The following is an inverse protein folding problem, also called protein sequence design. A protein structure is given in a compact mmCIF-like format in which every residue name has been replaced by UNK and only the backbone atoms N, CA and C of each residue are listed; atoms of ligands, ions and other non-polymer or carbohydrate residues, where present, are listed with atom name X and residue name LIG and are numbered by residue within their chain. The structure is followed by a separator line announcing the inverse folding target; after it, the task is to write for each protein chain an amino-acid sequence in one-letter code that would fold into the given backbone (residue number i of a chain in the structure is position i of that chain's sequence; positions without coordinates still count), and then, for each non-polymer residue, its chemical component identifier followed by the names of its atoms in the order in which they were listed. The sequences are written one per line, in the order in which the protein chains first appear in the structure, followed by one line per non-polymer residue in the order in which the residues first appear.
data_IF_486575025061
#
_entry.id   IF_486575025061
#
_cell.length_a   1.000
_cell.length_b   1.000
_cell.length_c   1.000
_cell.angle_alpha   90.00
_cell.angle_beta   90.00
_cell.angle_gamma   90.00
#
_symmetry.space_group_name_H-M   'P 1'
#
loop_
_entity.id
_entity.type
_entity.pdbx_description
1 polymer ?
#
# COMPACT_ATOMS: atom_id res chain seq x y z
N UNK A 1 -7.89 6.31 -15.00
CA UNK A 1 -7.67 7.27 -13.41
C UNK A 1 -6.37 5.89 -13.01
N UNK A 2 -6.02 4.72 -13.09
CA UNK A 2 -5.02 4.10 -12.45
C UNK A 2 -3.39 3.55 -13.95
N UNK A 3 -2.90 3.57 -13.29
CA UNK A 3 -1.61 3.39 -14.65
C UNK A 3 -1.27 1.74 -14.55
N UNK A 4 -0.78 1.03 -15.33
CA UNK A 4 -0.19 -0.60 -15.49
C UNK A 4 1.29 -0.20 -15.01
N UNK A 5 1.40 -0.94 -14.14
CA UNK A 5 3.45 -0.99 -13.91
C UNK A 5 3.36 -1.80 -12.52
N UNK A 6 5.12 -1.35 -12.57
CA UNK A 6 5.39 -2.34 -11.38
C UNK A 6 5.04 -1.46 -10.33
N UNK A 7 3.98 -2.03 -9.45
CA UNK A 7 3.73 -1.30 -8.35
C UNK A 7 4.11 -1.99 -6.99
N UNK A 8 4.20 -1.26 -5.58
CA UNK A 8 4.23 -2.50 -4.44
C UNK A 8 3.18 -3.09 -4.37
N UNK A 9 2.03 -3.20 -4.75
CA UNK A 9 1.01 -3.89 -4.43
C UNK A 9 -0.12 -3.94 -5.89
N UNK A 10 -0.17 -5.01 -6.51
CA UNK A 10 -0.90 -5.18 -7.60
C UNK A 10 -0.34 -5.25 -8.69
N UNK A 11 -0.89 -4.83 -9.76
CA UNK A 11 -0.44 -4.14 -11.17
C UNK A 11 -0.56 -2.74 -11.48
N UNK A 12 -1.01 -1.98 -10.58
CA UNK A 12 -1.21 -0.31 -10.78
C UNK A 12 -1.34 0.23 -9.66
N UNK A 13 -0.79 1.18 -10.16
CA UNK A 13 -0.45 2.58 -9.31
C UNK A 13 -1.66 3.74 -9.71
N UNK A 14 -1.69 4.83 -9.30
CA UNK A 14 -2.22 6.06 -9.09
C UNK A 14 -1.61 7.29 -9.69
N UNK A 15 -1.23 7.66 -10.86
CA UNK A 15 -0.59 8.86 -11.17
C UNK A 15 -1.24 9.67 -10.17
N UNK A 16 -0.33 10.80 -9.20
CA UNK A 16 -1.19 11.93 -8.57
C UNK A 16 -1.56 13.41 -9.09
N UNK A 17 -0.95 13.71 -10.79
CA UNK A 17 -0.49 14.55 -11.40
C UNK A 17 -1.89 14.62 -11.98
N UNK A 18 -2.86 13.44 -12.03
CA UNK A 18 -4.38 13.35 -13.07
C UNK A 18 -5.24 13.53 -11.89
N UNK A 19 -5.20 14.34 -10.15
CA UNK A 19 -5.81 15.04 -9.39
C UNK A 19 -5.55 14.50 -8.14
N UNK A 20 -6.27 15.64 -7.27
CA UNK A 20 -5.47 15.15 -5.86
C UNK A 20 -7.07 14.08 -5.31
N UNK A 21 -6.78 13.71 -4.59
CA UNK A 21 -7.47 12.51 -3.38
C UNK A 21 -7.72 12.73 -2.09
N UNK A 22 -8.84 13.19 -1.89
CA UNK A 22 -9.75 14.05 -0.75
C UNK A 22 -10.39 13.12 -0.33
N UNK A 23 -10.59 13.24 1.64
CA UNK A 23 -11.78 12.10 2.14
C UNK A 23 -11.63 13.42 3.05
N UNK A 24 -13.16 13.58 3.01
CA UNK A 24 -13.99 14.80 4.11
C UNK A 24 -14.32 14.17 5.38
N UNK A 25 -15.09 14.42 6.03
CA UNK A 25 -15.96 14.01 7.49
C UNK A 25 -15.04 13.28 8.54
N UNK A 26 -13.76 13.60 8.63
CA UNK A 26 -12.84 13.42 9.78
C UNK A 26 -13.57 14.01 11.13
N UNK A 27 -12.67 13.49 12.15
CA UNK A 27 -13.05 14.14 13.58
C UNK A 27 -11.86 14.96 13.79
N UNK A 28 -11.84 16.06 13.84
CA UNK A 28 -10.89 16.85 13.83
C UNK A 28 -9.98 16.56 15.52
N UNK A 29 -10.44 16.27 16.16
CA UNK A 29 -10.10 15.80 17.68
C UNK A 29 -9.27 14.58 17.90
N UNK A 30 -9.09 13.91 16.28
CA UNK A 30 -8.74 12.69 16.59
C UNK A 30 -7.34 12.74 15.86
N UNK A 31 -6.63 12.19 15.82
CA UNK A 31 -4.55 11.68 14.88
C UNK A 31 -5.48 10.91 13.95
N UNK A 32 -5.24 11.03 12.89
CA UNK A 32 -4.97 9.96 11.76
C UNK A 32 -3.11 9.53 11.13
N UNK A 33 -3.53 8.43 10.78
CA UNK A 33 -1.96 7.80 9.95
C UNK A 33 -2.55 8.31 8.63
N UNK A 34 -1.80 8.49 7.93
CA UNK A 34 -1.75 8.69 6.20
C UNK A 34 -0.20 7.53 6.21
N UNK A 35 -0.49 6.93 4.95
CA UNK A 35 0.75 5.86 4.58
C UNK A 35 0.18 5.60 3.36
N UNK A 36 1.85 5.86 2.54
CA UNK A 36 1.53 5.90 1.15
C UNK A 36 2.81 4.90 0.38
N UNK A 37 3.16 4.63 -0.71
CA UNK A 37 4.27 4.16 -1.49
C UNK A 37 4.15 5.26 -2.32
N UNK A 38 5.43 6.15 -2.51
CA UNK A 38 5.47 7.08 -3.41
C UNK A 38 7.09 6.59 -4.18
N UNK A 39 7.37 6.82 -5.72
CA UNK A 39 8.67 6.90 -6.14
C UNK A 39 9.06 8.32 -5.87
N UNK A 40 8.44 9.59 -5.41
CA UNK A 40 9.64 10.65 -4.87
C UNK A 40 10.21 10.47 -4.11
N UNK A 41 11.38 11.25 -3.94
CA UNK A 41 12.28 11.52 -2.73
C UNK A 41 12.22 11.66 -1.71
N UNK A 42 11.01 12.44 -1.50
CA UNK A 42 10.62 13.44 -0.20
C UNK A 42 9.09 13.25 -0.28
N UNK A 43 8.58 12.93 1.44
CA UNK A 43 7.28 12.58 1.20
C UNK A 43 6.34 13.69 0.73
N UNK A 44 5.33 13.97 0.29
CA UNK A 44 4.25 14.69 0.07
C UNK A 44 3.81 15.85 0.98
N UNK A 45 3.90 16.79 0.86
CA UNK A 45 3.16 17.97 1.66
C UNK A 45 1.23 17.85 2.09
N UNK A 46 1.06 17.49 3.56
CA UNK A 46 -0.28 17.23 3.87
C UNK A 46 -0.72 17.58 4.69
N UNK A 47 -1.71 18.91 4.68
CA UNK A 47 -2.06 19.69 5.41
C UNK A 47 -2.31 18.74 6.71
N UNK A 48 -2.39 19.79 7.75
CA UNK A 48 -2.58 19.37 8.96
C UNK A 48 -1.61 17.98 9.75
N UNK A 49 -0.28 17.94 8.62
CA UNK A 49 0.38 16.69 9.14
C UNK A 49 1.46 17.52 10.34
N UNK A 50 1.49 16.66 11.98
CA UNK A 50 2.34 17.30 13.09
C UNK A 50 3.53 16.91 12.53
N UNK A 51 4.19 18.43 12.87
CA UNK A 51 5.57 18.94 12.28
C UNK A 51 6.27 17.98 13.16
N UNK A 52 7.25 17.10 12.15
CA UNK A 52 8.65 16.22 12.31
C UNK A 52 7.72 14.34 12.08
N UNK A 53 6.23 14.28 11.88
CA UNK A 53 5.86 13.13 11.98
C UNK A 53 5.71 12.62 10.23
N UNK A 54 5.93 13.50 9.28
CA UNK A 54 6.50 12.87 7.84
C UNK A 54 7.72 12.69 7.63
N UNK A 55 7.24 11.00 7.90
CA UNK A 55 8.83 10.28 7.85
C UNK A 55 9.40 9.15 7.05
N UNK A 56 10.15 8.69 6.07
CA UNK A 56 10.90 7.93 5.40
C UNK A 56 10.30 6.78 6.08
N UNK A 57 9.97 5.51 5.70
CA UNK A 57 10.06 4.41 6.84
C UNK A 57 10.66 3.64 6.14
N UNK A 58 11.13 2.58 5.26
CA UNK A 58 11.58 1.64 4.07
C UNK A 58 11.59 2.37 2.84
N UNK A 59 12.10 1.61 1.71
CA UNK A 59 12.54 1.57 0.53
C UNK A 59 12.36 0.30 -0.25
N UNK A 60 11.70 -0.07 -0.87
CA UNK A 60 11.44 -1.40 -2.05
C UNK A 60 11.44 -1.03 -3.46
N UNK A 61 12.47 -1.59 -4.04
CA UNK A 61 12.19 -1.58 -5.77
C UNK A 61 12.23 -0.22 -6.20
N UNK A 62 12.63 0.82 -5.77
CA UNK A 62 12.14 2.42 -5.90
C UNK A 62 11.22 2.84 -5.45
N UNK A 63 10.55 1.95 -4.88
CA UNK A 63 9.46 2.85 -3.97
C UNK A 63 9.32 3.26 -2.08
N UNK A 64 9.36 4.37 -1.79
CA UNK A 64 9.27 4.85 -0.35
C UNK A 64 8.32 4.81 -0.15
N UNK A 65 8.30 4.28 1.29
CA UNK A 65 7.02 3.80 2.01
C UNK A 65 7.26 5.80 3.13
N UNK A 66 6.53 6.25 3.11
CA UNK A 66 5.82 7.33 3.55
C UNK A 66 4.71 7.21 4.65
N UNK A 67 4.93 7.98 6.02
CA UNK A 67 3.38 8.16 6.96
C UNK A 67 4.08 9.44 7.16
N UNK A 68 2.84 10.06 7.48
CA UNK A 68 2.55 11.04 8.30
C UNK A 68 1.25 10.71 9.67
N UNK A 69 1.28 11.32 10.53
CA UNK A 69 0.42 11.68 11.13
C UNK A 69 -0.51 12.82 11.45
N UNK A 70 -1.75 13.05 10.72
CA UNK A 70 -2.26 14.00 10.71
C UNK A 70 -3.69 14.47 11.77
N UNK A 71 -3.81 15.60 12.15
CA UNK A 71 -4.65 16.14 13.09
C UNK A 71 -5.62 17.44 13.03
N UNK A 72 -6.55 17.83 13.95
CA UNK A 72 -6.86 19.11 14.02
C UNK A 72 -7.66 19.56 12.55
N UNK A 73 -8.06 18.47 11.71
CA UNK A 73 -8.36 18.56 9.95
C UNK A 73 -9.73 17.73 10.30
N UNK A 74 -11.02 18.07 9.52
CA UNK A 74 -12.13 17.61 8.75
C UNK A 74 -12.22 16.67 7.51
N UNK A 75 -11.06 17.62 6.79
CA UNK A 75 -10.90 16.88 5.45
C UNK A 75 -9.19 16.81 5.17
N UNK A 76 -8.70 15.66 4.90
CA UNK A 76 -7.73 15.41 4.08
C UNK A 76 -6.95 15.85 2.81
N UNK A 77 -6.31 16.13 1.98
CA UNK A 77 -6.43 16.33 0.73
C UNK A 77 -4.67 15.69 0.80
N UNK A 78 -5.04 14.70 -0.44
CA UNK A 78 -3.48 14.19 -0.87
C UNK A 78 -3.36 14.63 -2.47
N UNK A 79 -2.51 15.64 -2.29
CA UNK A 79 -2.35 16.16 -3.78
C UNK A 79 -0.20 16.67 -4.08
N UNK A 80 -0.19 16.31 -5.30
CA UNK A 80 0.89 16.93 -5.86
C UNK A 80 1.36 16.47 -6.95
N UNK A 81 2.81 15.61 -7.27
CA UNK A 81 2.90 14.96 -8.26
C UNK A 81 3.54 13.65 -7.45
N UNK A 82 3.69 12.81 -8.74
CA UNK A 82 4.70 11.33 -8.28
C UNK A 82 3.10 10.43 -8.49
N UNK A 83 3.82 8.88 -8.27
CA UNK A 83 3.39 7.50 -8.24
C UNK A 83 2.99 7.54 -6.96
N UNK A 84 1.94 7.09 -6.68
CA UNK A 84 1.08 6.60 -5.58
C UNK A 84 0.84 4.81 -5.17
N UNK A 85 0.75 4.00 -4.51
CA UNK A 85 0.21 3.42 -4.15
C UNK A 85 0.52 2.84 -2.61
N UNK A 86 -0.99 1.67 -2.44
CA UNK A 86 -1.23 1.57 -1.00
C UNK A 86 -1.37 2.58 -0.30
N UNK A 87 -2.28 3.48 -0.92
CA UNK A 87 -2.69 4.89 0.14
C UNK A 87 -3.84 4.20 0.91
N UNK A 88 -3.34 4.85 2.90
CA UNK A 88 -4.40 4.36 3.67
C UNK A 88 -4.32 5.54 4.19
N UNK A 89 -5.43 5.62 4.93
CA UNK A 89 -6.02 6.78 6.30
C UNK A 89 -6.97 6.02 7.27
N UNK A 90 -6.17 6.32 8.15
CA UNK A 90 -6.85 5.30 9.64
C UNK A 90 -6.70 6.10 10.81
N UNK A 91 -7.70 6.12 11.67
CA UNK A 91 -7.47 6.73 13.17
C UNK A 91 -5.73 5.65 13.99
N UNK A 92 -5.21 6.67 14.65
CA UNK A 92 -3.88 5.88 15.11
C UNK A 92 -4.10 5.15 16.18
N UNK A 93 -5.47 4.87 16.38
CA UNK A 93 -5.72 3.88 17.74
C UNK A 93 -6.31 2.57 17.36
N UNK A 94 -6.65 2.78 15.57
CA UNK A 94 -7.09 1.57 14.63
C UNK A 94 -5.65 0.75 13.64
N UNK A 95 -5.94 -0.20 13.66
CA UNK A 95 -4.86 -1.38 12.33
C UNK A 95 -5.93 -1.47 11.18
N UNK A 96 -4.96 -1.28 10.56
CA UNK A 96 -5.41 -1.50 8.87
C UNK A 96 -4.48 -2.13 8.04
N UNK A 97 -5.57 -4.00 7.48
CA UNK A 97 -4.67 -4.66 6.70
C UNK A 97 -5.41 -4.66 5.37
N UNK A 98 -4.64 -4.30 4.45
CA UNK A 98 -5.21 -4.52 3.06
C UNK A 98 -4.77 -5.53 2.16
N UNK A 99 -5.92 -5.69 1.00
CA UNK A 99 -5.80 -7.39 0.26
C UNK A 99 -5.30 -6.62 -1.19
N UNK A 100 -4.74 -7.47 -2.13
CA UNK A 100 -5.28 -7.20 -3.42
C UNK A 100 -5.47 -8.49 -4.44
N UNK A 101 -6.44 -8.08 -4.59
CA UNK A 101 -7.00 -9.47 -5.90
C UNK A 101 -6.66 -9.11 -8.09
N UNK A 102 -6.32 -10.20 -7.84
CA UNK A 102 -6.23 -10.47 -9.52
C UNK A 102 -7.93 -11.42 -9.54
N UNK A 103 -8.73 -10.76 -11.00
CA UNK A 103 -9.65 -11.37 -11.03
C UNK A 103 -9.78 -12.69 -11.12
N UNK A 104 -10.75 -13.17 -11.16
CA UNK A 104 -10.51 -15.17 -11.43
C UNK A 104 -9.10 -15.97 -11.19
N UNK A 105 -8.27 -15.33 -10.31
CA UNK A 105 -6.92 -15.83 -9.39
C UNK A 105 -7.04 -15.69 -8.42
N UNK A 106 -7.39 -14.61 -7.48
CA UNK A 106 -7.09 -15.08 -6.19
C UNK A 106 -6.50 -13.30 -5.47
N UNK A 107 -6.15 -13.62 -4.01
CA UNK A 107 -5.12 -12.96 -3.43
C UNK A 107 -3.96 -12.51 -4.03
N UNK A 108 -3.13 -11.22 -4.78
CA UNK A 108 -1.76 -11.49 -5.29
C UNK A 108 -1.14 -10.72 -4.15
N UNK A 109 -1.62 -9.85 -3.29
CA UNK A 109 -0.90 -9.46 -1.79
C UNK A 109 -1.92 -9.23 -1.28
N UNK A 110 -1.08 -9.11 0.41
CA UNK A 110 -1.72 -8.08 1.48
C UNK A 110 -0.27 -7.56 1.73
N UNK A 111 -0.75 -6.24 2.92
CA UNK A 111 -0.26 -5.34 3.21
C UNK A 111 -0.63 -5.70 4.57
N UNK A 112 -0.01 -6.02 5.95
CA UNK A 112 -0.45 -5.79 6.88
C UNK A 112 -0.49 -4.51 8.04
N UNK A 113 -0.86 -4.47 9.04
CA UNK A 113 -0.88 -3.62 10.27
C UNK A 113 0.96 -2.45 10.14
N UNK A 114 1.70 -3.44 9.90
CA UNK A 114 3.28 -2.88 10.11
C UNK A 114 3.59 -1.89 8.41
N UNK A 115 3.05 -2.24 7.32
CA UNK A 115 3.20 -1.72 6.28
C UNK A 115 3.81 -2.78 5.38
N UNK A 116 4.12 -4.49 6.19
CA UNK A 116 4.52 -5.21 5.56
C UNK A 116 4.06 -5.76 4.32
N UNK A 117 4.79 -5.90 3.01
CA UNK A 117 3.96 -6.32 1.95
C UNK A 117 4.34 -7.87 1.72
N UNK A 118 3.21 -9.17 1.71
CA UNK A 118 3.24 -10.45 1.00
C UNK A 118 3.07 -10.91 0.03
N UNK A 119 3.52 -11.19 -0.82
CA UNK A 119 3.01 -11.81 -2.16
C UNK A 119 2.27 -13.37 -2.39
N UNK A 120 2.09 -12.94 -3.37
CA UNK A 120 1.05 -14.65 -3.41
C UNK A 120 0.93 -15.00 -4.07
N UNK A 121 1.40 -16.13 -5.20
CA UNK A 121 1.32 -16.67 -6.75
C UNK A 121 1.37 -17.85 -6.51
N UNK A 122 0.63 -17.86 -8.26
CA UNK A 122 -0.58 -19.02 -8.53
C UNK A 122 0.02 -20.18 -9.44
N UNK A 123 0.20 -21.28 -9.48
CA UNK A 123 0.20 -22.13 -10.38
C UNK A 123 -0.87 -21.96 -11.98
N UNK A 124 -0.19 -22.68 -12.78
CA UNK A 124 -1.09 -22.63 -13.72
C UNK A 124 -2.71 -23.42 -13.65
N UNK A 125 -3.07 -23.82 -12.81
CA UNK A 125 -4.29 -24.08 -12.41
C UNK A 125 -5.43 -23.49 -11.37
N UNK A 126 -4.62 -22.01 -10.66
CA UNK A 126 -5.33 -21.18 -10.06
C UNK A 126 -4.61 -21.86 -8.41
N UNK A 127 -4.07 -22.66 -8.35
CA UNK A 127 -3.72 -22.88 -6.78
C UNK A 127 -2.83 -22.31 -6.33
N UNK A 128 -2.58 -21.88 -5.34
CA UNK A 128 -1.66 -21.07 -4.19
C UNK A 128 -0.29 -21.85 -4.43
N UNK A 129 0.87 -21.27 -5.15
CA UNK A 129 1.86 -21.98 -5.46
C UNK A 129 3.54 -21.24 -4.60
N UNK A 130 3.44 -19.99 -4.31
CA UNK A 130 4.85 -19.18 -3.92
C UNK A 130 3.89 -18.13 -2.89
N UNK A 131 4.55 -17.92 -1.50
CA UNK A 131 4.43 -16.98 -0.32
C UNK A 131 5.81 -16.35 -0.70
N UNK A 132 6.15 -14.87 -1.23
CA UNK A 132 7.18 -14.12 -0.99
C UNK A 132 6.70 -12.95 0.33
N UNK A 133 8.14 -12.32 0.79
CA UNK A 133 8.06 -11.58 1.27
C UNK A 133 8.12 -10.53 0.58
N UNK A 134 7.81 -8.92 1.13
CA UNK A 134 7.83 -7.82 0.66
C UNK A 134 9.35 -7.47 -0.57
N UNK A 135 10.60 -8.27 -0.20
CA UNK A 135 11.93 -8.42 -0.55
C UNK A 135 11.98 -9.22 -1.95
N UNK A 136 10.74 -9.91 -2.07
CA UNK A 136 10.61 -11.04 -2.95
C UNK A 136 11.40 -12.28 -2.77
N UNK A 137 12.10 -12.77 -1.62
CA UNK A 137 12.35 -13.96 -1.19
C UNK A 137 11.27 -14.69 -0.59
N UNK A 138 11.72 -16.17 -1.25
CA UNK A 138 10.21 -17.21 -0.80
C UNK A 138 10.40 -17.46 0.59
N UNK A 139 9.51 -17.38 1.26
CA UNK A 139 9.12 -17.33 2.33
C UNK A 139 8.35 -19.08 2.84
N UNK A 140 7.25 -19.43 1.44
CA UNK A 140 6.92 -21.01 1.46
C UNK A 140 6.85 -21.18 0.32
N UNK A 141 6.91 -22.49 -0.20
CA UNK A 141 6.65 -23.18 -1.75
C UNK A 141 5.79 -24.12 -1.72
N UNK A 142 4.87 -24.21 -2.22
CA UNK A 142 3.96 -25.78 -2.19
C UNK A 142 4.26 -25.95 -3.48
N UNK A 143 4.28 -27.91 -3.44
CA UNK A 143 4.00 -28.53 -4.79
C UNK A 143 3.20 -29.43 -4.68
N UNK A 144 2.15 -29.62 -5.61
CA UNK A 144 1.16 -30.59 -5.53
C UNK A 144 1.21 -31.36 -6.73
N UNK A 145 1.58 -32.71 -5.85
CA UNK A 145 1.45 -33.77 -7.04
C UNK A 145 -0.17 -34.56 -7.30
N UNK A 146 -0.38 -35.08 -8.33
CA UNK A 146 -1.59 -35.70 -8.54
C UNK A 146 -1.47 -37.34 -7.71
N UNK A 147 -2.58 -37.61 -6.84
CA UNK A 147 -2.18 -38.90 -6.42
C UNK A 147 -3.01 -39.95 -7.09
N UNK A 148 -1.63 -40.38 -7.92
CA UNK A 148 -2.16 -41.05 -8.84
C UNK A 148 -0.93 -41.50 -9.63
N UNK A 149 0.39 -42.06 -9.11
CA UNK A 149 1.51 -42.74 -10.17
C UNK A 149 2.22 -43.87 -9.12
#
# INVERSE_FOLDING_TARGET
LRTNGVAPTGKRYYALGNGAISKTGLTASKTYIISYWSQNATALSIAGTIAGSAVKIRTINGWNLYEHRVTGVSTVTVSGTGNLDELRLYPVEAQMTTYTYDPLVGQTASCDANNLITYYTYDAYGRLSVIKDQNGLIRKKYTYQYANQ
#
